data_IF_528974740338
#
_entry.id   IF_528974740338
#
_cell.length_a   1.000
_cell.length_b   1.000
_cell.length_c   1.000
_cell.angle_alpha   90.00
_cell.angle_beta   90.00
_cell.angle_gamma   90.00
#
_symmetry.space_group_name_H-M   'P 1'
#
loop_
_entity.id
_entity.type
_entity.pdbx_description
1 polymer ?
#
# COMPACT_ATOMS: atom_id res chain seq x y z
N UNK A 1 0.04 -18.47 -0.95
CA UNK A 1 -1.54 -19.80 -0.86
C UNK A 1 -0.22 -20.86 -0.68
N UNK A 2 0.69 -20.90 -1.02
CA UNK A 2 1.94 -22.28 -0.77
C UNK A 2 2.47 -22.83 0.01
N UNK A 3 2.67 -21.59 1.26
CA UNK A 3 3.66 -21.66 2.48
C UNK A 3 2.12 -21.95 3.08
N UNK A 4 0.88 -21.62 3.47
CA UNK A 4 0.23 -22.29 3.71
C UNK A 4 -0.57 -23.28 3.82
N UNK A 5 -0.81 -24.00 2.64
CA UNK A 5 -1.19 -25.45 2.49
C UNK A 5 0.31 -26.70 3.17
N UNK A 6 1.23 -25.88 3.23
CA UNK A 6 2.31 -26.59 4.28
C UNK A 6 2.18 -26.56 5.85
N UNK A 7 1.88 -25.56 6.66
CA UNK A 7 1.10 -25.03 7.90
C UNK A 7 -0.11 -25.79 8.18
N UNK A 8 -0.31 -26.66 8.41
CA UNK A 8 -1.59 -27.40 9.15
C UNK A 8 -2.44 -25.95 9.29
N UNK A 9 -3.68 -25.90 8.20
CA UNK A 9 -4.74 -25.43 7.82
C UNK A 9 -5.41 -24.63 8.97
N UNK A 10 -5.06 -23.75 10.14
CA UNK A 10 -5.35 -22.98 11.52
C UNK A 10 -5.02 -21.93 11.98
N UNK A 11 -4.12 -21.40 11.01
CA UNK A 11 -3.74 -19.61 11.66
C UNK A 11 -4.80 -18.95 10.64
N UNK A 12 -4.96 -18.06 11.64
CA UNK A 12 -5.75 -16.89 10.97
C UNK A 12 -4.50 -16.27 9.86
N UNK A 13 -5.37 -15.69 8.52
CA UNK A 13 -4.77 -14.91 7.96
C UNK A 13 -4.78 -13.34 8.20
N UNK A 14 -3.63 -12.59 8.47
CA UNK A 14 -3.62 -11.50 8.31
C UNK A 14 -3.27 -10.77 6.62
N UNK A 15 -3.85 -9.88 6.32
CA UNK A 15 -3.38 -9.04 5.54
C UNK A 15 -2.96 -7.62 5.66
N UNK A 16 -1.67 -7.30 5.09
CA UNK A 16 -1.00 -5.81 5.02
C UNK A 16 -0.79 -5.40 3.45
N UNK A 17 -1.54 -4.41 3.00
CA UNK A 17 -1.10 -3.47 2.08
C UNK A 17 -1.23 -2.92 1.93
N UNK A 18 -0.27 -1.93 1.68
CA UNK A 18 0.40 -0.50 1.07
C UNK A 18 -0.23 -0.19 -0.31
N UNK A 19 -0.81 0.77 -0.34
CA UNK A 19 -1.71 1.65 -1.70
C UNK A 19 -1.89 0.06 -2.54
N UNK A 20 -1.43 0.42 -3.87
CA UNK A 20 -2.10 -1.12 -4.34
C UNK A 20 -2.34 -2.47 -3.49
N UNK A 21 -1.33 -2.23 -2.98
CA UNK A 21 -1.19 -3.71 -1.36
C UNK A 21 -2.82 -3.54 -1.29
N UNK A 22 -2.97 -2.50 -0.53
CA UNK A 22 -4.25 -2.08 0.14
C UNK A 22 -5.66 -2.66 -0.65
N UNK A 23 -5.23 -1.83 -2.11
CA UNK A 23 -6.46 -2.16 -2.92
C UNK A 23 -6.46 -3.96 -3.45
N UNK A 24 -5.32 -4.49 -3.48
CA UNK A 24 -5.58 -6.03 -3.51
C UNK A 24 -6.50 -6.86 -2.35
N UNK A 25 -5.64 -6.61 -1.37
CA UNK A 25 -6.09 -7.03 0.09
C UNK A 25 -7.90 -6.93 0.48
N UNK A 26 -8.20 -5.38 -0.56
CA UNK A 26 -9.47 -5.18 -0.16
C UNK A 26 -10.38 -5.84 -0.99
N UNK A 27 -10.10 -6.16 -2.28
CA UNK A 27 -10.67 -6.85 -3.26
C UNK A 27 -10.30 -8.26 -3.19
N UNK A 28 -9.82 -8.88 -2.45
CA UNK A 28 -9.54 -10.24 -2.07
C UNK A 28 -10.18 -10.62 -0.69
N UNK A 29 -10.44 -9.61 0.17
CA UNK A 29 -11.09 -10.12 1.22
C UNK A 29 -12.88 -9.36 1.46
N UNK A 30 -13.06 -8.34 0.11
CA UNK A 30 -14.10 -8.02 -0.33
C UNK A 30 -14.78 -8.67 -1.63
N UNK A 31 -14.38 -9.71 -1.92
CA UNK A 31 -14.82 -10.60 -2.93
C UNK A 31 -15.60 -11.90 -2.38
N UNK A 32 -16.90 -11.66 -2.15
CA UNK A 32 -17.28 -13.17 -1.42
C UNK A 32 -17.71 -14.37 -2.30
N UNK A 33 -17.27 -15.79 -1.91
CA UNK A 33 -17.16 -16.90 -2.53
C UNK A 33 -15.42 -17.02 -3.15
N UNK A 34 -14.70 -15.94 -3.24
CA UNK A 34 -13.01 -15.92 -3.29
C UNK A 34 -12.62 -17.74 -2.39
N UNK A 35 -12.69 -18.42 -3.07
CA UNK A 35 -11.89 -19.53 -2.23
C UNK A 35 -10.25 -19.95 -2.08
N UNK A 36 -10.40 -19.14 -0.26
CA UNK A 36 -9.05 -18.68 -0.32
C UNK A 36 -8.89 -20.13 0.87
N UNK A 37 -8.07 -20.90 1.18
CA UNK A 37 -7.91 -21.45 2.21
C UNK A 37 -8.26 -21.33 3.75
N UNK A 38 -7.85 -19.91 3.96
CA UNK A 38 -7.42 -19.34 5.02
C UNK A 38 -8.35 -18.47 4.88
N UNK A 39 -10.02 -18.00 5.57
CA UNK A 39 -10.10 -16.23 5.20
C UNK A 39 -9.45 -15.15 5.79
N UNK A 40 -9.38 -14.29 5.20
CA UNK A 40 -8.48 -13.48 6.03
C UNK A 40 -9.07 -12.40 7.16
N UNK A 41 -8.46 -12.41 8.75
CA UNK A 41 -9.56 -12.39 9.49
C UNK A 41 -9.51 -10.64 10.06
N UNK A 42 -7.75 -10.50 9.20
CA UNK A 42 -7.58 -8.88 9.85
C UNK A 42 -7.09 -8.53 8.46
N UNK A 43 -7.39 -6.97 8.30
CA UNK A 43 -6.81 -6.27 6.89
C UNK A 43 -6.41 -5.14 7.25
N UNK A 44 -5.26 -4.93 6.92
CA UNK A 44 -4.40 -3.29 7.19
C UNK A 44 -4.16 -2.89 6.05
N UNK A 45 -4.70 -1.35 6.01
CA UNK A 45 -4.82 -0.73 4.96
C UNK A 45 -4.23 0.16 5.16
N UNK A 46 -2.76 0.32 4.14
CA UNK A 46 -2.14 1.24 4.76
C UNK A 46 -2.26 2.34 3.70
N UNK A 47 -2.89 3.97 4.12
CA UNK A 47 -2.63 4.73 3.20
C UNK A 47 -3.30 4.22 2.00
N UNK A 48 -4.26 3.69 2.00
CA UNK A 48 -5.98 3.80 0.26
C UNK A 48 -6.99 3.40 1.18
N UNK A 49 -7.75 3.50 0.69
CA UNK A 49 -9.43 3.45 0.70
C UNK A 49 -9.96 3.50 -0.66
N UNK A 50 -11.14 2.94 -0.79
CA UNK A 50 -12.11 2.73 -1.62
C UNK A 50 -12.62 4.20 -2.52
N UNK A 51 -12.05 5.25 -2.14
CA UNK A 51 -12.05 6.82 -3.32
C UNK A 51 -10.40 7.14 -3.22
N UNK A 52 -10.13 7.24 -4.40
CA UNK A 52 -8.60 7.66 -4.91
C UNK A 52 -8.76 8.84 -5.46
N UNK A 53 -7.89 9.55 -4.88
CA UNK A 53 -7.92 11.22 -5.59
C UNK A 53 -7.19 11.40 -6.93
N UNK A 54 -7.87 11.60 -7.96
CA UNK A 54 -7.38 11.51 -9.23
C UNK A 54 -5.99 12.54 -9.39
N UNK A 55 -5.87 13.58 -8.33
CA UNK A 55 -4.52 14.38 -8.56
C UNK A 55 -3.20 13.38 -8.27
N UNK A 56 -3.31 12.59 -7.16
CA UNK A 56 -2.42 11.92 -6.55
C UNK A 56 -2.21 10.63 -7.42
N UNK A 57 -3.13 9.87 -8.51
CA UNK A 57 -2.80 9.63 -9.21
C UNK A 57 -1.58 9.59 -10.24
N UNK A 58 -2.08 11.24 -10.88
CA UNK A 58 -1.30 11.44 -11.67
C UNK A 58 -0.27 11.95 -11.45
N UNK A 59 0.43 12.46 -9.99
CA UNK A 59 1.34 12.15 -9.52
C UNK A 59 2.15 11.06 -9.63
N UNK A 60 0.99 10.37 -9.22
CA UNK A 60 2.53 9.07 -8.90
C UNK A 60 2.50 8.32 -10.53
N UNK A 61 1.67 8.24 -11.47
CA UNK A 61 1.58 7.72 -13.05
C UNK A 61 3.02 8.62 -13.64
N UNK A 62 3.74 10.06 -12.63
CA UNK A 62 4.49 10.42 -13.39
C UNK A 62 6.33 9.46 -13.39
N UNK A 63 6.23 8.74 -12.19
CA UNK A 63 7.06 8.17 -11.85
C UNK A 63 7.05 6.19 -11.62
N UNK A 64 6.08 5.86 -11.72
CA UNK A 64 5.57 4.85 -11.45
C UNK A 64 5.94 4.05 -13.08
N UNK A 65 6.93 2.67 -13.20
CA UNK A 65 7.13 2.26 -14.66
C UNK A 65 8.57 2.96 -14.92
N UNK A 66 8.86 3.86 -14.38
CA UNK A 66 10.46 4.31 -14.73
C UNK A 66 11.42 3.13 -14.45
N UNK A 67 12.93 2.49 -15.15
CA UNK A 67 13.34 1.96 -15.22
C UNK A 67 14.97 3.10 -15.36
N UNK A 68 15.28 3.71 -14.11
CA UNK A 68 16.32 4.51 -13.99
C UNK A 68 17.60 3.14 -13.86
N UNK A 69 18.74 3.48 -13.86
CA UNK A 69 20.32 3.01 -13.79
C UNK A 69 20.53 3.39 -12.48
N UNK A 70 21.56 2.90 -11.77
CA UNK A 70 22.32 3.43 -10.79
C UNK A 70 23.56 2.80 -10.65
N UNK A 71 25.19 3.88 -10.17
CA UNK A 71 26.22 3.03 -10.21
C UNK A 71 26.21 2.15 -9.14
N UNK A 72 25.67 2.74 -7.97
CA UNK A 72 25.45 2.63 -6.53
C UNK A 72 24.15 2.48 -5.80
N UNK A 73 23.64 1.43 -4.41
CA UNK A 73 22.49 1.51 -3.98
C UNK A 73 22.46 2.67 -3.25
N UNK A 74 23.80 3.31 -3.02
CA UNK A 74 23.10 4.99 -2.49
C UNK A 74 22.77 5.87 -3.66
N UNK A 75 23.19 5.79 -4.69
CA UNK A 75 22.61 6.75 -5.67
C UNK A 75 21.22 6.50 -6.00
N UNK A 76 21.06 5.37 -6.19
CA UNK A 76 19.25 4.80 -6.34
C UNK A 76 18.56 4.75 -4.49
N UNK A 77 18.94 5.01 -3.78
CA UNK A 77 18.50 5.60 -2.21
C UNK A 77 18.33 6.66 -2.79
N UNK A 78 18.87 7.54 -2.90
CA UNK A 78 19.20 9.25 -3.18
C UNK A 78 18.18 9.33 -4.35
N UNK A 79 17.47 8.79 -5.25
CA UNK A 79 16.84 8.84 -6.36
C UNK A 79 15.36 8.78 -5.74
N UNK A 80 15.30 7.28 -4.76
CA UNK A 80 14.19 6.73 -3.94
C UNK A 80 13.56 8.03 -2.63
N UNK A 81 14.41 8.33 -2.07
CA UNK A 81 14.46 9.70 -1.35
C UNK A 81 13.57 10.77 -1.98
N UNK A 82 14.00 11.21 -2.95
CA UNK A 82 13.56 12.06 -4.21
C UNK A 82 11.64 11.93 -4.02
N UNK A 83 11.69 10.65 -5.47
CA UNK A 83 10.28 10.36 -5.32
C UNK A 83 9.38 10.10 -4.53
N UNK A 84 10.19 10.14 -3.05
CA UNK A 84 9.30 9.21 -2.09
C UNK A 84 9.21 10.37 -0.62
N UNK A 85 9.69 11.72 -1.39
CA UNK A 85 9.52 12.63 -0.05
C UNK A 85 8.74 12.87 0.93
N UNK A 86 7.45 12.32 0.30
CA UNK A 86 6.13 12.72 1.38
C UNK A 86 6.30 11.06 2.34
N UNK A 87 6.92 10.23 2.39
CA UNK A 87 7.02 9.28 3.31
C UNK A 87 7.52 9.60 4.70
N UNK A 88 7.35 11.17 4.87
CA UNK A 88 8.03 11.58 5.62
C UNK A 88 9.34 11.52 6.88
N UNK A 89 9.87 12.02 7.91
CA UNK A 89 11.42 12.04 8.51
C UNK A 89 11.89 10.59 8.47
N UNK A 90 12.56 10.46 7.69
CA UNK A 90 13.34 9.36 7.90
C UNK A 90 15.45 9.81 7.82
N UNK A 91 16.29 8.84 8.73
CA UNK A 91 17.63 9.03 8.45
C UNK A 91 17.88 8.28 7.50
N UNK A 92 18.96 9.22 7.36
CA UNK A 92 19.46 8.36 5.44
C UNK A 92 20.12 7.02 5.98
N UNK A 93 20.03 6.35 7.26
CA UNK A 93 20.66 4.78 7.56
C UNK A 93 18.80 4.64 7.17
N UNK A 94 17.89 4.78 7.47
CA UNK A 94 16.61 4.37 7.54
C UNK A 94 16.66 4.61 6.00
N UNK A 95 16.86 5.78 5.29
CA UNK A 95 16.22 5.68 3.52
C UNK A 95 17.46 4.55 3.31
N UNK A 96 18.59 4.26 3.36
CA UNK A 96 19.31 3.31 2.41
C UNK A 96 18.38 1.73 2.80
N UNK A 97 18.03 1.12 4.17
CA UNK A 97 17.91 0.21 4.59
C UNK A 97 16.15 0.13 3.83
N UNK A 98 15.58 1.38 3.67
CA UNK A 98 14.13 0.98 3.09
C UNK A 98 14.48 0.69 1.66
N UNK A 99 15.73 1.32 0.83
CA UNK A 99 15.89 1.44 -0.52
C UNK A 99 16.73 0.19 -0.88
N UNK A 100 17.46 -0.38 -0.29
CA UNK A 100 18.16 -1.53 -0.51
C UNK A 100 17.43 -2.70 -1.08
N UNK A 101 16.53 -3.10 -0.38
CA UNK A 101 15.61 -4.18 -0.79
C UNK A 101 14.68 -3.76 -2.13
N UNK A 102 14.89 -2.36 -2.54
CA UNK A 102 13.69 -2.05 -3.77
C UNK A 102 14.66 -2.19 -4.31
N UNK A 103 16.18 -2.07 -4.97
CA UNK A 103 17.07 -2.26 -6.02
C UNK A 103 17.75 -3.89 -6.44
N UNK A 104 17.99 -3.63 -7.21
CA UNK A 104 18.76 -5.57 -7.83
C UNK A 104 19.97 -5.06 -8.79
N UNK A 105 20.48 -5.98 -8.86
CA UNK A 105 21.75 -5.88 -9.56
C UNK A 105 21.20 -5.94 -11.45
N UNK A 106 21.65 -4.88 -12.07
CA UNK A 106 21.15 -4.81 -13.33
C UNK A 106 21.79 -5.69 -14.34
N UNK A 107 21.27 -5.99 -15.84
CA UNK A 107 22.07 -6.90 -16.29
C UNK A 107 23.37 -6.64 -16.98
N UNK A 108 23.14 -5.13 -17.41
CA UNK A 108 25.04 -4.59 -17.78
C UNK A 108 25.89 -4.37 -16.48
N UNK A 109 25.55 -4.56 -15.39
CA UNK A 109 26.15 -3.53 -13.87
C UNK A 109 25.30 -2.83 -13.67
N UNK A 110 26.15 -2.39 -12.15
CA UNK A 110 25.21 -1.51 -11.45
C UNK A 110 23.73 -1.83 -11.01
N UNK A 111 23.01 -0.66 -10.69
CA UNK A 111 21.98 -1.78 -9.78
C UNK A 111 20.38 -0.75 -10.58
N UNK A 112 19.41 -1.36 -10.83
CA UNK A 112 17.83 -1.23 -11.46
C UNK A 112 16.61 -1.64 -10.16
N UNK A 113 15.84 -0.77 -10.53
CA UNK A 113 14.57 -0.85 -9.31
C UNK A 113 13.63 -2.36 -9.49
N UNK A 114 13.71 -3.03 -8.50
CA UNK A 114 13.59 -3.98 -8.18
C UNK A 114 11.99 -4.70 -8.25
N UNK A 115 11.59 -3.55 -9.64
CA UNK A 115 10.26 -4.18 -9.80
C UNK A 115 9.76 -4.47 -11.32
N UNK A 116 8.49 -5.14 -11.70
CA UNK A 116 8.15 -5.14 -13.30
C UNK A 116 7.74 -3.54 -13.56
N UNK A 117 8.16 -2.86 -14.24
CA UNK A 117 7.80 -1.62 -15.01
C UNK A 117 6.44 -1.47 -15.75
N UNK A 118 5.93 -2.64 -16.21
CA UNK A 118 4.38 -3.14 -16.47
C UNK A 118 3.89 -2.86 -15.77
N UNK A 119 3.83 -2.81 -14.35
CA UNK A 119 3.08 -2.38 -13.16
C UNK A 119 2.55 -1.01 -13.31
N UNK A 120 2.82 -0.42 -14.38
CA UNK A 120 2.62 0.99 -14.71
C UNK A 120 1.43 0.85 -15.80
N UNK A 121 1.25 0.02 -16.36
CA UNK A 121 0.50 -0.19 -17.44
C UNK A 121 -1.20 -0.20 -17.06
N UNK A 122 -1.75 -0.38 -16.11
CA UNK A 122 -3.12 -0.02 -15.78
C UNK A 122 -3.33 1.17 -15.47
N UNK A 123 -2.21 2.12 -15.32
CA UNK A 123 -3.01 3.57 -15.15
C UNK A 123 -2.39 4.13 -16.63
N UNK A 124 -1.56 3.71 -17.56
CA UNK A 124 -1.23 4.81 -18.87
C UNK A 124 -3.09 4.61 -19.77
N UNK A 125 -3.37 5.52 -19.65
CA UNK A 125 -4.43 6.36 -20.16
C UNK A 125 -5.74 6.24 -19.55
N UNK A 126 -5.52 5.93 -18.27
CA UNK A 126 -6.46 6.09 -17.31
C UNK A 126 -6.76 7.26 -17.71
N UNK A 127 -8.60 7.82 -17.44
CA UNK A 127 -9.04 8.94 -17.14
C UNK A 127 -9.54 9.31 -15.57
N UNK A 128 -9.77 10.38 -15.27
CA UNK A 128 -10.50 10.66 -14.22
C UNK A 128 -12.33 10.27 -14.40
N UNK A 129 -12.38 9.95 -14.89
CA UNK A 129 -14.28 9.48 -15.27
C UNK A 129 -14.07 7.84 -14.73
N UNK A 130 -12.70 6.78 -15.53
CA UNK A 130 -12.46 5.59 -15.57
C UNK A 130 -12.73 5.64 -13.51
N UNK A 131 -11.49 6.44 -12.90
CA UNK A 131 -11.80 6.32 -11.21
C UNK A 131 -12.73 6.22 -11.03
N UNK A 132 -13.37 7.46 -10.85
CA UNK A 132 -14.73 8.05 -10.41
C UNK A 132 -15.71 6.40 -10.48
N UNK A 133 -15.78 6.15 -11.90
CA UNK A 133 -16.63 4.98 -12.15
C UNK A 133 -16.05 3.71 -11.62
N UNK A 134 -14.99 3.33 -11.29
CA UNK A 134 -13.83 2.47 -10.42
C UNK A 134 -14.24 2.45 -8.85
N UNK A 135 -14.60 4.05 -8.35
CA UNK A 135 -14.73 4.21 -6.84
C UNK A 135 -15.80 3.03 -6.11
N UNK A 136 -17.61 3.08 -7.18
CA UNK A 136 -18.50 2.48 -6.87
C UNK A 136 -18.26 0.40 -6.47
N UNK A 137 -17.28 0.01 -7.40
CA UNK A 137 -17.24 -1.00 -7.13
C UNK A 137 -16.02 -1.71 -6.13
N UNK A 138 -15.04 -0.36 -5.82
CA UNK A 138 -14.39 -0.33 -5.00
C UNK A 138 -14.65 0.00 -3.70
N UNK A 139 -15.89 0.70 -3.20
CA UNK A 139 -17.03 0.81 -2.27
C UNK A 139 -17.71 -0.46 -2.42
N UNK A 140 -18.19 -1.00 -3.16
CA UNK A 140 -18.91 -2.64 -3.16
C UNK A 140 -17.82 -3.78 -2.02
N UNK A 141 -16.96 -3.60 -2.54
CA UNK A 141 -15.69 -4.28 -2.07
C UNK A 141 -15.21 -3.92 -0.99
N UNK A 142 -15.85 -3.08 -0.40
CA UNK A 142 -15.05 -2.71 0.72
C UNK A 142 -16.35 -2.77 2.15
N UNK A 143 -17.62 -2.83 1.40
CA UNK A 143 -18.39 -2.74 2.15
C UNK A 143 -19.27 -4.24 2.68
N UNK A 144 -18.56 -5.27 1.56
CA UNK A 144 -18.55 -6.90 1.78
C UNK A 144 -17.34 -7.40 2.86
N UNK A 145 -16.72 -6.49 3.06
CA UNK A 145 -15.46 -7.02 3.99
C UNK A 145 -15.78 -7.86 5.58
N UNK A 146 -15.46 -8.48 5.53
CA UNK A 146 -15.96 -8.98 7.25
C UNK A 146 -14.54 -8.98 8.00
N UNK A 147 -13.48 -8.88 7.72
CA UNK A 147 -12.41 -8.84 8.61
C UNK A 147 -12.09 -7.47 9.55
N UNK A 148 -11.77 -7.48 10.34
CA UNK A 148 -11.38 -6.80 11.23
C UNK A 148 -10.16 -5.74 9.95
N UNK A 149 -10.45 -4.54 10.26
CA UNK A 149 -9.73 -3.64 9.58
C UNK A 149 -9.66 -2.18 10.33
N UNK A 150 -7.97 -2.19 10.19
CA UNK A 150 -7.25 -0.93 10.10
C UNK A 150 -7.19 -0.23 9.22
N UNK A 151 -7.12 1.03 9.06
CA UNK A 151 -6.84 1.76 8.07
C UNK A 151 -5.53 2.79 8.53
N UNK A 152 -4.49 2.84 8.31
CA UNK A 152 -3.21 3.90 8.67
C UNK A 152 -3.22 5.06 7.38
N UNK A 153 -3.54 5.73 8.07
CA UNK A 153 -3.48 7.78 7.23
C UNK A 153 -2.39 8.15 7.21
N UNK A 154 -1.35 8.65 6.73
CA UNK A 154 -0.59 9.83 6.78
C UNK A 154 -1.65 11.53 6.58
N UNK A 155 -1.30 12.11 7.75
CA UNK A 155 -1.85 13.59 7.70
C UNK A 155 -1.74 14.70 6.52
N UNK A 156 -0.66 13.61 5.93
CA UNK A 156 -0.42 15.06 4.21
C UNK A 156 -1.20 14.26 3.38
N UNK A 157 -1.27 12.88 3.28
CA UNK A 157 -1.81 12.09 1.91
C UNK A 157 -2.72 12.68 1.19
N UNK A 158 -2.49 12.38 0.15
CA UNK A 158 -2.44 13.16 -0.90
C UNK A 158 -3.77 12.15 -1.62
N UNK A 159 -3.71 11.03 -1.64
CA UNK A 159 -4.38 9.94 -2.23
C UNK A 159 -6.10 9.23 -1.09
N UNK A 160 -5.39 8.99 0.12
CA UNK A 160 -6.36 9.00 1.09
C UNK A 160 -7.11 10.19 1.94
N UNK A 161 -7.97 10.68 1.58
CA UNK A 161 -8.36 11.87 2.52
C UNK A 161 -9.48 11.34 3.74
N UNK A 162 -9.15 12.50 4.81
CA UNK A 162 -9.86 12.73 5.94
C UNK A 162 -11.19 12.35 5.68
N UNK A 163 -11.78 13.31 4.58
CA UNK A 163 -13.21 12.30 4.91
C UNK A 163 -13.55 11.07 3.76
N UNK A 164 -12.92 10.52 3.25
CA UNK A 164 -12.55 9.00 2.83
C UNK A 164 -12.65 7.74 3.99
N UNK A 165 -11.67 8.51 5.00
CA UNK A 165 -11.58 7.82 6.55
C UNK A 165 -12.57 7.43 7.28
N UNK A 166 -13.64 8.57 7.15
CA UNK A 166 -14.58 8.74 8.00
C UNK A 166 -15.93 8.24 7.56
N UNK A 167 -16.18 8.09 5.88
CA UNK A 167 -16.78 7.02 5.36
C UNK A 167 -16.59 5.61 5.46
N UNK A 168 -15.41 5.28 5.56
CA UNK A 168 -14.75 4.02 5.72
C UNK A 168 -15.14 3.37 7.32
N UNK A 169 -15.34 4.23 8.71
CA UNK A 169 -15.42 4.30 9.49
C UNK A 169 -16.74 4.02 9.67
N UNK A 170 -17.93 3.98 9.06
CA UNK A 170 -19.10 3.70 8.97
C UNK A 170 -20.11 2.74 7.73
N UNK A 171 -19.20 2.66 6.94
CA UNK A 171 -19.50 1.39 6.00
C UNK A 171 -18.55 -0.06 6.32
N UNK A 172 -19.50 -0.97 5.90
CA UNK A 172 -18.92 -2.74 5.67
C UNK A 172 -17.78 -2.80 7.10
N UNK A 173 -16.56 -2.55 7.03
CA UNK A 173 -16.22 -3.57 8.28
C UNK A 173 -16.52 -2.38 9.78
N UNK A 174 -15.88 -1.44 9.45
CA UNK A 174 -16.81 0.15 9.66
C UNK A 174 -14.60 -0.02 10.94
N UNK A 175 -13.85 0.30 9.83
CA UNK A 175 -12.62 0.41 9.95
C UNK A 175 -12.30 0.98 11.02
N UNK A 176 -11.70 0.81 11.73
CA UNK A 176 -10.57 1.31 12.73
C UNK A 176 -9.53 2.39 12.40
N UNK A 177 -9.40 3.63 12.51
CA UNK A 177 -8.11 4.59 11.58
C UNK A 177 -7.01 5.16 12.81
N UNK A 178 -6.12 5.12 11.95
CA UNK A 178 -4.59 6.29 13.06
C UNK A 178 -4.26 7.05 11.81
N UNK A 179 -4.41 8.48 12.17
CA UNK A 179 -3.98 9.26 11.55
C UNK A 179 -1.84 9.30 11.46
N UNK A 180 -1.29 9.62 11.12
CA UNK A 180 0.07 9.36 11.57
C UNK A 180 0.67 11.10 10.68
N UNK A 181 1.08 11.91 11.73
CA UNK A 181 1.59 13.17 11.62
C UNK A 181 2.52 13.37 10.91
N UNK A 182 3.05 14.88 10.19
CA UNK A 182 3.99 14.29 9.06
C UNK A 182 4.04 13.40 8.03
N UNK A 183 3.64 12.64 7.95
CA UNK A 183 3.95 11.42 6.69
C UNK A 183 2.74 12.07 5.78
N UNK A 184 3.11 11.38 4.58
CA UNK A 184 2.49 11.80 3.07
C UNK A 184 1.65 10.23 2.86
N UNK A 185 1.60 10.27 1.34
CA UNK A 185 1.72 8.78 1.18
C UNK A 185 2.85 8.18 -0.14
N UNK A 186 3.35 7.03 1.20
CA UNK A 186 2.94 6.18 2.57
C UNK A 186 3.39 6.10 3.59
N UNK A 187 2.96 6.19 4.99
CA UNK A 187 3.38 5.76 5.56
C UNK A 187 4.48 3.92 5.18
N UNK A 188 5.94 4.59 6.02
CA UNK A 188 6.49 3.53 5.47
C UNK A 188 6.68 1.95 6.39
N UNK A 189 6.13 2.16 7.70
CA UNK A 189 5.79 1.20 8.61
C UNK A 189 7.60 0.97 9.38
N UNK A 190 8.18 1.85 9.06
CA UNK A 190 9.56 1.86 9.88
C UNK A 190 10.14 2.76 10.94
N UNK A 191 9.00 3.38 11.53
CA UNK A 191 9.08 4.16 12.62
C UNK A 191 8.94 3.36 13.58
N UNK A 192 9.39 3.55 14.90
CA UNK A 192 9.09 2.63 16.27
C UNK A 192 7.64 2.58 16.45
N UNK A 193 6.89 3.54 16.78
CA UNK A 193 5.46 3.54 16.48
C UNK A 193 4.39 3.31 15.64
N UNK A 194 5.03 3.22 14.09
CA UNK A 194 4.15 2.84 13.07
C UNK A 194 3.73 0.98 13.88
N UNK A 195 5.49 0.32 13.67
CA UNK A 195 5.72 -0.85 13.64
C UNK A 195 5.17 -1.06 15.22
N UNK A 196 4.81 -0.71 16.37
CA UNK A 196 3.96 -0.85 17.27
C UNK A 196 2.21 -1.36 17.19
N UNK A 197 2.14 -0.12 16.37
CA UNK A 197 0.50 -0.03 15.97
C UNK A 197 0.38 -1.29 15.02
N UNK A 198 1.35 -1.68 14.02
CA UNK A 198 1.09 -2.55 13.10
C UNK A 198 1.09 -4.00 14.19
N UNK A 199 1.71 -4.22 14.97
CA UNK A 199 2.30 -5.15 15.56
C UNK A 199 0.74 -5.49 16.61
N UNK A 200 0.61 -4.55 17.39
CA UNK A 200 -1.24 -4.59 18.30
C UNK A 200 -2.19 -5.07 17.65
N UNK A 201 -2.39 -4.62 15.94
CA UNK A 201 -3.30 -4.57 15.07
C UNK A 201 -3.18 -6.47 14.77
N UNK A 202 -2.10 -6.74 14.41
CA UNK A 202 -2.16 -8.26 13.49
C UNK A 202 -1.79 -9.01 14.92
N UNK A 203 -1.34 -8.38 16.62
CA UNK A 203 -1.01 -9.54 17.42
C UNK A 203 -1.96 -10.15 18.28
N UNK A 204 -2.80 -8.97 18.62
CA UNK A 204 -3.47 -9.09 19.30
C UNK A 204 -5.13 -9.43 19.09
#
# INVERSE_FOLDING_TARGET
>A
AQVQAKQAARLPLAWLGTSMGGLIGMAVAGTPDLALPVPIRRLLLNDVGPRLEWSALQRIGTYVGESPRFASVEEGAAWLRVQSADFGPHTDAQWLALSEPMLRPGPEGGFVLHYDPKIAVPMQGMTQEQVVQGEALLWNLYDAITAQTLVLRGAKSDLLTAQTVQEMAQRGPKAHSVTLEGVGHAPTLVQPEQVALVKEFLFR
#
